data_IF_732726514953
#
_entry.id   IF_732726514953
#
_cell.length_a   1.000
_cell.length_b   1.000
_cell.length_c   1.000
_cell.angle_alpha   90.00
_cell.angle_beta   90.00
_cell.angle_gamma   90.00
#
_symmetry.space_group_name_H-M   'P 1'
#
loop_
_entity.id
_entity.type
_entity.pdbx_description
1 polymer ?
#
# COMPACT_ATOMS: atom_id res chain seq x y z
N UNK A 1 7.87 -10.56 16.92
CA UNK A 1 7.69 -9.69 15.54
C UNK A 1 7.65 -8.52 14.94
N UNK A 2 8.28 -7.45 16.32
CA UNK A 2 8.29 -5.72 15.93
C UNK A 2 9.63 -5.88 15.00
N UNK A 3 10.42 -6.59 15.20
CA UNK A 3 12.01 -6.67 14.77
C UNK A 3 11.46 -6.78 12.88
N UNK A 4 10.81 -7.98 12.24
CA UNK A 4 10.71 -8.13 11.20
C UNK A 4 9.84 -6.74 10.71
N UNK A 5 8.89 -6.60 11.41
CA UNK A 5 7.84 -5.58 10.71
C UNK A 5 8.67 -3.93 10.61
N UNK A 6 9.16 -3.64 11.34
CA UNK A 6 10.53 -2.55 11.24
C UNK A 6 11.32 -2.86 10.11
N UNK A 7 12.26 -4.21 10.29
CA UNK A 7 12.24 -4.40 8.54
C UNK A 7 11.52 -4.27 7.52
N UNK A 8 10.39 -4.79 7.31
CA UNK A 8 9.66 -4.52 6.12
C UNK A 8 9.03 -2.87 6.09
N UNK A 9 8.48 -2.29 6.81
CA UNK A 9 8.51 -1.00 7.04
C UNK A 9 9.70 -0.36 6.14
N UNK A 10 11.12 -0.25 6.65
CA UNK A 10 12.50 0.21 6.43
C UNK A 10 12.23 0.13 4.87
N UNK A 11 12.08 -1.45 4.20
CA UNK A 11 12.21 -1.73 3.20
C UNK A 11 11.06 -0.72 2.47
N UNK A 12 10.01 -0.69 2.83
CA UNK A 12 8.61 0.20 1.65
C UNK A 12 9.25 1.33 2.03
N UNK A 13 9.46 2.23 3.11
CA UNK A 13 9.84 3.49 2.87
C UNK A 13 11.11 3.86 1.92
N UNK A 14 12.17 3.14 2.10
CA UNK A 14 13.18 3.26 1.07
C UNK A 14 12.87 3.35 -0.50
N UNK A 15 11.64 2.40 -0.55
CA UNK A 15 11.38 1.80 -1.97
C UNK A 15 10.06 3.06 -2.46
N UNK A 16 9.32 3.22 -1.70
CA UNK A 16 8.68 4.53 -2.00
C UNK A 16 9.26 5.73 -2.18
N UNK A 17 10.26 6.04 -1.13
CA UNK A 17 11.18 7.08 -1.61
C UNK A 17 11.93 7.45 -2.39
N UNK A 18 12.11 6.34 -3.09
CA UNK A 18 13.03 6.21 -4.33
C UNK A 18 12.25 6.12 -5.57
N UNK A 19 11.33 5.85 -5.92
CA UNK A 19 9.99 5.67 -6.38
C UNK A 19 9.14 7.28 -6.95
N UNK A 20 9.04 7.96 -5.28
CA UNK A 20 8.70 9.18 -5.52
C UNK A 20 9.49 10.27 -6.24
N UNK A 21 10.96 9.91 -5.69
CA UNK A 21 12.34 11.00 -6.30
C UNK A 21 12.19 10.97 -7.76
N UNK A 22 12.13 9.45 -8.26
CA UNK A 22 11.72 9.16 -9.77
C UNK A 22 10.37 9.99 -10.45
N UNK A 23 9.55 9.42 -9.70
CA UNK A 23 7.79 10.25 -9.95
C UNK A 23 8.24 11.83 -10.14
N UNK A 24 9.11 12.22 -8.85
CA UNK A 24 9.28 13.82 -9.33
C UNK A 24 10.17 14.44 -10.18
N UNK A 25 11.27 13.74 -10.44
CA UNK A 25 12.10 14.04 -11.80
C UNK A 25 11.49 13.80 -13.04
N UNK A 26 10.39 12.79 -12.86
CA UNK A 26 9.72 12.15 -14.55
C UNK A 26 8.69 13.59 -14.87
N UNK A 27 8.00 14.04 -13.44
CA UNK A 27 6.80 14.85 -13.68
C UNK A 27 7.74 16.24 -14.33
N UNK A 28 8.83 16.84 -13.72
CA UNK A 28 9.90 17.81 -13.91
C UNK A 28 10.21 17.94 -15.35
N UNK A 29 10.63 16.59 -15.91
CA UNK A 29 10.74 16.59 -17.20
C UNK A 29 9.70 17.20 -18.36
N UNK A 30 8.33 16.25 -17.32
CA UNK A 30 7.32 16.62 -18.15
C UNK A 30 6.62 17.90 -18.51
N UNK A 31 6.79 18.34 -17.58
CA UNK A 31 6.87 20.10 -17.48
C UNK A 31 7.42 20.69 -18.88
N UNK A 32 8.78 20.41 -17.92
CA UNK A 32 9.91 21.53 -18.71
C UNK A 32 10.08 20.62 -20.82
N UNK A 33 9.45 19.43 -20.97
CA UNK A 33 9.61 19.18 -22.52
C UNK A 33 8.18 19.71 -23.12
N UNK A 34 6.84 19.55 -22.41
CA UNK A 34 5.89 20.66 -22.53
C UNK A 34 5.78 21.93 -22.75
N UNK A 35 6.87 22.71 -21.86
CA UNK A 35 6.35 24.18 -22.14
C UNK A 35 7.93 25.01 -22.20
N UNK A 36 8.73 24.06 -22.51
CA UNK A 36 10.24 24.34 -22.86
C UNK A 36 10.19 24.44 -24.31
N UNK A 37 10.19 22.69 -24.79
CA UNK A 37 10.82 22.60 -25.58
C UNK A 37 9.62 22.48 -26.57
N UNK A 38 8.04 22.34 -26.40
CA UNK A 38 6.85 22.59 -27.08
C UNK A 38 6.85 21.24 -27.58
N UNK A 39 7.18 20.05 -27.07
CA UNK A 39 7.34 18.88 -27.30
C UNK A 39 7.02 17.79 -26.21
N UNK A 40 5.66 17.22 -25.98
CA UNK A 40 5.55 16.65 -24.78
C UNK A 40 5.63 15.27 -24.68
N UNK A 41 6.13 15.00 -24.05
CA UNK A 41 6.78 13.68 -23.97
C UNK A 41 5.77 12.27 -23.04
N UNK A 42 5.23 11.68 -23.79
CA UNK A 42 4.10 10.26 -23.68
C UNK A 42 4.95 9.74 -22.97
N UNK A 43 6.19 9.50 -23.32
CA UNK A 43 7.08 8.51 -22.02
C UNK A 43 6.57 8.89 -20.61
N UNK A 44 6.66 10.22 -20.50
CA UNK A 44 6.79 10.15 -19.10
C UNK A 44 5.54 10.54 -18.53
N UNK A 45 4.21 10.69 -19.18
CA UNK A 45 3.00 10.59 -18.64
C UNK A 45 2.26 9.05 -18.50
N UNK A 46 2.84 7.93 -18.68
CA UNK A 46 2.71 6.72 -18.45
C UNK A 46 3.36 6.31 -17.77
N UNK A 47 4.64 6.96 -17.50
CA UNK A 47 5.37 6.32 -16.30
C UNK A 47 5.36 6.88 -14.83
N UNK A 48 4.58 8.08 -14.87
CA UNK A 48 4.17 9.00 -13.68
C UNK A 48 2.75 8.01 -13.47
N UNK A 49 1.89 7.90 -14.03
CA UNK A 49 0.96 7.19 -13.74
C UNK A 49 1.16 6.04 -13.11
N UNK A 50 2.05 4.92 -13.70
CA UNK A 50 2.52 3.26 -12.97
C UNK A 50 3.19 3.90 -11.81
N UNK A 51 4.07 5.31 -11.49
CA UNK A 51 4.55 5.00 -10.54
C UNK A 51 3.54 5.61 -9.46
N UNK A 52 2.87 6.44 -9.55
CA UNK A 52 2.18 7.14 -8.52
C UNK A 52 0.87 6.06 -7.91
N UNK A 53 0.52 4.76 -8.82
CA UNK A 53 -0.10 3.47 -8.73
C UNK A 53 0.37 3.12 -7.24
N UNK A 54 2.25 2.66 -7.85
CA UNK A 54 3.31 2.26 -6.98
C UNK A 54 3.19 2.86 -5.55
N UNK A 55 3.54 4.15 -5.45
CA UNK A 55 3.69 4.80 -4.65
C UNK A 55 2.55 4.70 -3.21
N UNK A 56 1.59 5.03 -4.17
CA UNK A 56 0.09 5.00 -3.34
C UNK A 56 -0.26 4.38 -2.68
N UNK A 57 0.11 2.80 -3.35
CA UNK A 57 -0.08 1.36 -2.91
C UNK A 57 1.23 1.04 -1.31
N UNK A 58 2.30 1.53 -1.69
CA UNK A 58 3.07 1.06 -0.62
C UNK A 58 2.92 2.00 0.10
N UNK A 59 2.88 3.60 -0.20
CA UNK A 59 2.42 4.57 0.98
C UNK A 59 1.22 4.10 1.87
N UNK A 60 -0.04 3.38 1.47
CA UNK A 60 -1.38 3.06 1.93
C UNK A 60 -0.62 1.92 3.01
N UNK A 61 0.56 0.62 2.69
CA UNK A 61 1.19 -0.21 3.42
C UNK A 61 1.70 0.42 4.12
N UNK A 62 2.65 1.50 4.46
CA UNK A 62 3.87 2.24 5.40
C UNK A 62 3.17 2.68 6.46
N UNK A 63 1.53 3.18 5.98
CA UNK A 63 0.94 3.68 7.03
C UNK A 63 0.61 2.65 7.76
N UNK A 64 -0.02 1.45 7.15
CA UNK A 64 -0.77 -0.03 8.00
C UNK A 64 0.51 -0.21 8.66
N UNK A 65 2.03 -0.38 8.25
CA UNK A 65 2.77 -0.89 9.04
C UNK A 65 3.19 0.30 10.06
N UNK A 66 3.33 1.41 10.33
CA UNK A 66 3.99 2.32 11.23
C UNK A 66 2.64 2.45 12.43
N UNK A 67 1.93 1.80 12.75
CA UNK A 67 0.75 1.89 13.80
C UNK A 67 -0.03 3.27 13.60
N UNK A 68 0.57 4.31 12.31
CA UNK A 68 -0.03 5.50 12.13
C UNK A 68 -1.79 5.07 11.88
N UNK A 69 -1.96 4.30 11.55
CA UNK A 69 -3.51 3.86 11.81
C UNK A 69 -4.26 3.61 13.07
N UNK A 70 -3.67 3.61 14.09
CA UNK A 70 -3.90 3.52 15.13
C UNK A 70 -4.58 4.75 15.98
N UNK A 71 -4.86 5.61 15.20
CA UNK A 71 -5.43 6.59 15.61
C UNK A 71 -6.55 6.53 16.30
N UNK A 72 -7.17 4.79 16.71
CA UNK A 72 -8.08 4.44 17.58
C UNK A 72 -8.40 4.99 18.93
N UNK A 73 -6.96 5.81 19.52
CA UNK A 73 -6.96 6.05 20.80
C UNK A 73 -7.66 7.55 20.55
N UNK A 74 -8.26 7.80 19.81
CA UNK A 74 -9.44 9.09 19.86
C UNK A 74 -10.53 7.99 19.95
N UNK A 75 -11.06 7.40 19.16
CA UNK A 75 -12.22 6.61 19.64
C UNK A 75 -12.74 6.34 21.48
N UNK A 76 -11.45 6.23 21.69
CA UNK A 76 -11.86 6.10 23.51
C UNK A 76 -12.50 7.67 24.16
N UNK A 77 -12.81 8.58 23.49
CA UNK A 77 -12.93 9.84 23.81
C UNK A 77 -14.24 9.75 23.75
N UNK A 78 -14.69 9.06 22.45
CA UNK A 78 -16.29 9.11 22.34
C UNK A 78 -17.38 8.38 22.29
N UNK A 79 -16.74 7.27 22.46
CA UNK A 79 -17.05 5.43 22.84
C UNK A 79 -17.04 4.96 23.90
N UNK A 80 -17.93 3.95 24.39
CA UNK A 80 -17.46 3.15 26.08
C UNK A 80 -17.06 1.94 25.04
N UNK A 81 -15.83 1.77 26.39
CA UNK A 81 -14.82 0.72 26.62
C UNK A 81 -15.03 -0.44 25.78
N UNK A 82 -16.11 -0.77 26.03
CA UNK A 82 -16.46 -2.21 25.37
C UNK A 82 -16.67 -2.28 23.51
N UNK A 83 -17.55 -1.43 23.25
CA UNK A 83 -17.49 -0.44 21.93
C UNK A 83 -16.04 -0.53 21.33
N UNK A 84 -15.14 0.20 21.99
CA UNK A 84 -14.08 0.28 21.04
C UNK A 84 -13.34 -1.31 20.91
N UNK A 85 -13.24 -2.02 22.18
CA UNK A 85 -12.78 -3.11 21.82
C UNK A 85 -13.45 -4.32 20.89
N UNK A 86 -14.17 -3.82 20.63
CA UNK A 86 -15.26 -4.92 19.71
C UNK A 86 -14.78 -3.74 18.54
N UNK A 87 -14.53 -3.16 18.06
CA UNK A 87 -13.99 -2.06 16.81
C UNK A 87 -12.65 -2.75 16.39
N UNK A 88 -11.57 -2.76 17.76
CA UNK A 88 -10.52 -3.30 17.62
C UNK A 88 -10.06 -4.36 16.85
N UNK A 89 -11.08 -5.19 17.13
CA UNK A 89 -10.79 -6.28 16.65
C UNK A 89 -11.67 -6.58 15.63
N UNK A 90 -12.96 -6.39 15.14
CA UNK A 90 -13.69 -6.51 13.82
C UNK A 90 -13.28 -5.70 12.67
N UNK A 91 -12.41 -4.44 12.73
CA UNK A 91 -12.20 -3.78 12.39
C UNK A 91 -10.85 -4.48 11.12
N UNK A 92 -10.15 -4.77 11.96
CA UNK A 92 -8.93 -5.61 11.37
C UNK A 92 -8.78 -6.70 10.72
N UNK A 93 -10.19 -7.96 11.24
CA UNK A 93 -10.93 -8.48 10.69
C UNK A 93 -11.39 -8.59 9.22
N UNK A 94 -12.07 -7.53 9.21
CA UNK A 94 -12.62 -7.76 7.73
C UNK A 94 -11.92 -7.07 7.15
N UNK A 95 -10.72 -6.42 7.41
CA UNK A 95 -9.31 -5.21 6.41
C UNK A 95 -8.69 -6.98 5.80
N UNK A 96 -8.37 -8.09 6.85
CA UNK A 96 -8.08 -8.99 6.11
C UNK A 96 -8.98 -10.01 5.25
N UNK A 97 -10.25 -9.93 5.51
CA UNK A 97 -11.35 -10.65 4.23
C UNK A 97 -11.15 -9.81 2.96
N UNK A 98 -11.02 -8.22 3.10
CA UNK A 98 -11.04 -7.40 2.49
C UNK A 98 -9.71 -7.70 1.59
N UNK A 99 -8.82 -7.57 2.21
CA UNK A 99 -7.50 -7.88 1.25
C UNK A 99 -7.20 -9.19 0.86
N UNK A 100 -7.58 -9.83 1.57
CA UNK A 100 -7.85 -11.46 0.84
C UNK A 100 -8.16 -11.68 -0.12
N UNK A 101 -9.45 -11.35 -0.07
CA UNK A 101 -10.39 -11.65 -1.32
C UNK A 101 -10.27 -10.62 -2.76
N UNK A 102 -9.79 -9.12 -1.99
CA UNK A 102 -9.90 -8.38 -3.17
C UNK A 102 -8.47 -7.86 -4.17
N UNK A 103 -7.94 -7.60 -3.08
CA UNK A 103 -5.84 -7.62 -3.25
C UNK A 103 -5.48 -8.72 -3.64
N UNK A 104 -5.46 -9.35 -2.90
CA UNK A 104 -4.50 -10.93 -3.33
C UNK A 104 -5.05 -11.79 -4.18
N UNK A 105 -6.54 -12.24 -4.10
CA UNK A 105 -6.95 -13.49 -4.85
C UNK A 105 -7.56 -11.91 -6.54
N UNK A 106 -8.26 -10.99 -6.54
CA UNK A 106 -8.71 -10.49 -7.60
C UNK A 106 -7.28 -9.34 -7.91
N UNK A 107 -6.71 -9.14 -7.59
CA UNK A 107 -4.95 -8.93 -7.80
C UNK A 107 -4.27 -9.68 -8.13
N UNK A 108 -4.18 -11.30 -8.03
CA UNK A 108 -3.93 -11.94 -8.73
C UNK A 108 -3.83 -12.47 -10.14
N UNK A 109 -5.42 -12.22 -9.90
CA UNK A 109 -6.41 -12.53 -11.36
C UNK A 109 -6.08 -11.28 -12.59
N UNK A 110 -6.18 -10.50 -11.76
CA UNK A 110 -5.88 -9.62 -12.73
C UNK A 110 -4.71 -9.45 -13.35
N UNK A 111 -4.06 -9.35 -12.51
CA UNK A 111 -2.29 -9.35 -13.01
C UNK A 111 -1.80 -10.49 -14.14
N UNK A 112 -2.54 -11.85 -13.66
CA UNK A 112 -2.44 -12.84 -14.79
C UNK A 112 -3.13 -12.79 -16.24
N UNK A 113 -4.36 -12.27 -15.65
CA UNK A 113 -4.94 -11.80 -16.77
C UNK A 113 -4.47 -10.70 -18.30
N UNK A 114 -3.21 -9.71 -17.57
CA UNK A 114 -3.56 -8.45 -18.32
C UNK A 114 -1.55 -8.77 -18.39
N UNK A 115 -0.63 -9.88 -18.30
CA UNK A 115 0.35 -10.30 -18.45
C UNK A 115 0.83 -10.00 -20.11
N UNK A 116 -0.27 -10.62 -20.68
CA UNK A 116 0.00 -10.09 -22.44
C UNK A 116 0.01 -9.06 -22.60
N UNK A 117 -1.14 -8.03 -22.01
CA UNK A 117 -1.34 -6.60 -22.32
C UNK A 117 0.12 -5.80 -22.18
N UNK A 118 0.55 -5.47 -23.40
CA UNK A 118 1.60 -4.15 -23.61
C UNK A 118 0.81 -2.54 -22.68
N UNK A 119 1.45 -1.76 -22.66
CA UNK A 119 0.98 -0.43 -22.32
C UNK A 119 1.66 -0.03 -24.02
N UNK A 120 0.62 1.16 -23.71
CA UNK A 120 0.72 1.85 -25.68
C UNK A 120 2.43 2.56 -25.68
N UNK A 121 3.23 2.44 -24.47
CA UNK A 121 4.28 3.95 -24.86
C UNK A 121 5.46 3.14 -24.47
N UNK A 122 5.38 2.86 -23.21
CA UNK A 122 6.45 1.69 -22.53
C UNK A 122 6.50 0.81 -22.95
N UNK A 123 5.83 0.12 -23.43
CA UNK A 123 5.46 -1.48 -24.01
C UNK A 123 5.91 -2.46 -22.89
N UNK A 124 5.54 -2.01 -21.42
CA UNK A 124 5.27 -2.72 -20.51
C UNK A 124 4.63 -3.52 -20.23
N UNK A 125 4.42 -4.91 -19.95
CA UNK A 125 3.09 -5.80 -19.50
C UNK A 125 2.41 -5.07 -18.23
N UNK A 126 1.26 -5.09 -18.07
CA UNK A 126 0.01 -4.37 -17.36
C UNK A 126 0.52 -5.38 -16.70
N UNK A 127 0.33 -6.51 -16.22
CA UNK A 127 0.41 -7.26 -15.62
C UNK A 127 1.51 -7.43 -14.55
N UNK A 128 2.57 -6.70 -14.66
CA UNK A 128 3.74 -6.21 -13.49
C UNK A 128 3.26 -4.96 -12.99
N UNK A 129 2.57 -4.37 -13.68
CA UNK A 129 2.45 -3.07 -13.11
C UNK A 129 0.90 -2.84 -12.13
N UNK A 130 0.03 -3.66 -12.24
CA UNK A 130 -0.51 -4.18 -11.31
C UNK A 130 -0.46 -5.40 -9.95
N UNK A 131 0.80 -5.77 -10.39
CA UNK A 131 1.85 -6.93 -9.45
C UNK A 131 1.73 -5.85 -7.94
N UNK A 132 1.73 -4.76 -7.85
CA UNK A 132 1.45 -4.35 -6.75
C UNK A 132 0.26 -4.42 -5.89
N UNK A 133 -1.00 -4.73 -6.16
CA UNK A 133 -1.55 -5.37 -5.76
C UNK A 133 -1.84 -6.47 -4.87
N UNK A 134 -1.22 -7.86 -5.42
CA UNK A 134 -1.40 -8.97 -4.56
C UNK A 134 -0.33 -8.49 -3.38
N UNK A 135 0.87 -8.20 -4.14
CA UNK A 135 1.84 -7.90 -3.05
C UNK A 135 1.95 -6.82 -1.85
N UNK A 136 1.16 -5.92 -1.98
CA UNK A 136 0.43 -5.07 -0.77
C UNK A 136 -0.30 -5.66 -0.21
N UNK A 137 -1.24 -6.24 -0.52
CA UNK A 137 -2.19 -7.54 -0.03
C UNK A 137 -1.68 -8.25 0.85
N UNK A 138 -0.86 -8.58 0.74
CA UNK A 138 0.07 -9.67 1.72
C UNK A 138 0.76 -9.25 2.45
N UNK A 139 1.64 -8.36 2.39
CA UNK A 139 1.89 -7.19 3.71
C UNK A 139 1.05 -6.62 4.42
N UNK A 140 0.23 -6.15 4.02
CA UNK A 140 -0.87 -5.84 4.70
C UNK A 140 -1.87 -6.97 5.49
N UNK A 141 -2.06 -8.03 5.32
CA UNK A 141 -2.08 -8.81 5.91
C UNK A 141 -1.43 -9.72 6.87
N UNK A 142 -0.58 -9.84 7.14
CA UNK A 142 0.59 -9.77 7.98
C UNK A 142 0.69 -8.96 8.85
N UNK A 143 0.38 -7.55 8.66
CA UNK A 143 0.08 -6.38 9.43
C UNK A 143 -0.77 -6.65 10.62
N UNK A 144 -1.57 -6.57 10.19
CA UNK A 144 -3.13 -6.75 10.56
C UNK A 144 -3.26 -8.36 11.70
N UNK A 145 -2.81 -9.13 11.13
CA UNK A 145 -2.50 -10.45 11.76
C UNK A 145 -1.63 -10.20 13.26
N UNK A 146 -0.25 -9.49 12.95
CA UNK A 146 0.18 -8.95 13.60
C UNK A 146 -0.24 -8.07 14.88
N UNK A 147 -0.78 -7.47 14.45
CA UNK A 147 -1.74 -6.28 15.14
C UNK A 147 -2.93 -6.80 16.02
N UNK A 148 -3.72 -8.22 15.67
CA UNK A 148 -4.71 -8.57 16.31
C UNK A 148 -3.62 -9.44 17.28
N UNK A 149 -2.95 -10.31 17.23
CA UNK A 149 -1.74 -10.81 18.04
C UNK A 149 -1.28 -9.97 19.25
N UNK A 150 -0.82 -8.85 19.12
CA UNK A 150 -0.08 -7.82 19.96
C UNK A 150 -1.37 -7.47 20.81
N UNK A 151 -2.69 -7.15 20.09
CA UNK A 151 -3.90 -6.46 21.29
C UNK A 151 -4.33 -8.17 22.29
N UNK A 152 -4.26 -9.55 21.98
CA UNK A 152 -4.65 -10.36 22.34
C UNK A 152 -3.43 -10.65 23.88
N UNK A 153 -2.55 -10.73 23.24
CA UNK A 153 -1.40 -10.49 24.45
C UNK A 153 -1.23 -9.89 25.39
N UNK A 154 -1.84 -8.32 24.82
CA UNK A 154 -2.08 -7.35 26.36
C UNK A 154 -3.43 -7.50 26.95
N UNK A 155 -4.15 -8.50 26.19
CA UNK A 155 -5.55 -8.94 27.30
C UNK A 155 -4.85 -10.11 28.33
N UNK A 156 -3.41 -10.85 28.07
CA UNK A 156 -3.52 -12.01 28.46
C UNK A 156 -2.80 -11.67 29.89
N UNK A 157 -2.27 -10.35 29.77
CA UNK A 157 -1.42 -10.12 31.02
C UNK A 157 -2.12 -9.05 32.51
N UNK A 158 -3.27 -8.94 32.05
CA UNK A 158 -3.95 -8.02 33.12
C UNK A 158 -5.28 -9.44 33.56
N UNK A 159 -4.54 -10.33 33.28
CA UNK A 159 -5.26 -11.42 34.49
C UNK A 159 -4.19 -12.29 35.23
#
# INVERSE_FOLDING_TARGET
MDKLRGYINRVIFIVSALLLTVMVATVAWQVTSRYVFNSPSIFTDELARFLLMWIGMLGTTYAFGSKAHLSMDYLHTFLKANTVKIIKIILPILSIIFMGFVMVWGGTLLTLNTMKQLSPVLYVPMGVVYSILPITGVINIFYFITYIADELAVKGSDR
#
